data_IF_975986089129
#
_entry.id   IF_975986089129
#
_cell.length_a   1.000
_cell.length_b   1.000
_cell.length_c   1.000
_cell.angle_alpha   90.00
_cell.angle_beta   90.00
_cell.angle_gamma   90.00
#
_symmetry.space_group_name_H-M   'P 1'
#
loop_
_entity.id
_entity.type
_entity.pdbx_description
1 polymer ?
#
# COMPACT_ATOMS: atom_id res chain seq x y z
N UNK A 1 7.15 -10.74 12.74
CA UNK A 1 7.40 -10.65 10.93
C UNK A 1 9.09 -9.73 11.52
N UNK A 2 9.63 -10.01 10.18
CA UNK A 2 10.87 -8.65 10.11
C UNK A 2 10.76 -7.15 10.35
N UNK A 3 11.42 -6.68 11.54
CA UNK A 3 11.25 -5.41 11.88
C UNK A 3 11.49 -4.48 10.90
N UNK A 4 11.60 -4.44 9.57
CA UNK A 4 11.45 -3.39 8.32
C UNK A 4 11.26 -2.22 8.53
N UNK A 5 11.03 -1.34 9.56
CA UNK A 5 10.10 0.13 9.13
C UNK A 5 11.52 0.74 8.20
N UNK A 6 10.29 1.59 7.99
CA UNK A 6 10.83 2.83 6.77
C UNK A 6 9.56 3.95 6.76
N UNK A 7 10.03 5.14 5.63
CA UNK A 7 9.18 5.72 5.48
C UNK A 7 8.43 5.24 4.16
N UNK A 8 7.02 5.60 4.50
CA UNK A 8 5.90 5.30 2.99
C UNK A 8 4.93 6.66 2.62
N UNK A 9 5.27 6.82 1.64
CA UNK A 9 4.69 8.12 1.27
C UNK A 9 3.49 7.43 0.06
N UNK A 10 2.48 8.38 0.03
CA UNK A 10 1.01 8.48 -1.00
C UNK A 10 0.84 9.93 -0.97
N UNK A 11 1.08 10.41 -2.57
CA UNK A 11 0.89 11.36 -3.02
C UNK A 11 -0.15 11.02 -3.99
N UNK A 12 -1.14 11.86 -4.12
CA UNK A 12 -2.34 11.99 -4.73
C UNK A 12 -2.55 13.12 -5.59
N UNK A 13 -2.69 12.87 -7.05
CA UNK A 13 -2.59 14.63 -7.79
C UNK A 13 -1.58 15.38 -7.57
N UNK A 14 -0.08 14.78 -6.96
CA UNK A 14 0.92 15.75 -6.66
C UNK A 14 0.39 16.25 -5.40
N UNK A 15 -0.23 15.64 -4.10
CA UNK A 15 -0.08 16.52 -3.20
C UNK A 15 0.08 15.26 -2.55
N UNK A 16 0.36 15.62 -1.16
CA UNK A 16 0.66 14.40 -0.27
C UNK A 16 -0.36 14.10 0.52
N UNK A 17 -0.94 12.55 0.06
CA UNK A 17 -2.37 12.44 0.63
C UNK A 17 -2.27 11.54 2.35
N UNK A 18 -0.43 10.61 2.02
CA UNK A 18 -0.31 9.97 3.35
C UNK A 18 0.88 10.16 3.42
N UNK A 19 1.45 10.34 5.15
CA UNK A 19 3.16 10.29 5.31
C UNK A 19 2.92 9.53 6.25
N UNK A 20 4.07 8.53 6.40
CA UNK A 20 4.87 8.03 7.78
C UNK A 20 5.77 7.56 8.06
N UNK A 21 6.59 8.02 8.96
CA UNK A 21 8.16 7.92 8.47
C UNK A 21 8.37 5.99 9.31
N UNK A 22 7.61 5.55 10.10
CA UNK A 22 7.83 4.48 10.83
C UNK A 22 6.99 3.85 10.26
N UNK A 23 6.43 3.57 9.52
CA UNK A 23 5.69 2.23 9.51
C UNK A 23 6.23 0.99 9.27
N UNK A 24 5.61 -0.04 9.61
CA UNK A 24 6.50 -1.63 9.05
C UNK A 24 6.45 -1.80 7.52
N UNK A 25 7.22 -1.66 6.89
CA UNK A 25 6.94 -0.89 5.31
C UNK A 25 7.55 -2.65 4.94
N UNK A 26 7.96 -3.19 5.40
CA UNK A 26 7.66 -4.85 4.85
C UNK A 26 6.61 -5.55 4.79
N UNK A 27 5.65 -5.39 5.91
CA UNK A 27 4.48 -5.89 6.64
C UNK A 27 3.39 -5.34 5.41
N UNK A 28 3.72 -3.82 5.09
CA UNK A 28 3.01 -3.36 4.46
C UNK A 28 3.29 -3.80 2.62
N UNK A 29 4.26 -4.24 2.20
CA UNK A 29 4.77 -4.55 1.32
C UNK A 29 3.87 -5.91 0.71
N UNK A 30 3.99 -7.31 1.47
CA UNK A 30 3.41 -8.34 1.48
C UNK A 30 1.97 -7.85 1.76
N UNK A 31 1.39 -7.05 2.34
CA UNK A 31 -0.12 -7.17 2.28
C UNK A 31 -0.55 -6.54 0.83
N UNK A 32 -0.02 -5.16 0.42
CA UNK A 32 -0.55 -4.93 -0.56
C UNK A 32 -0.02 -5.96 -2.30
N UNK A 33 0.95 -6.54 -2.08
CA UNK A 33 1.43 -7.39 -3.07
C UNK A 33 0.38 -8.48 -3.07
N UNK A 34 0.04 -9.29 -1.73
CA UNK A 34 -1.47 -9.92 -1.62
C UNK A 34 -2.68 -9.70 -2.38
N UNK A 35 -3.14 -8.31 -2.03
CA UNK A 35 -4.07 -7.61 -3.00
C UNK A 35 -3.62 -7.70 -4.70
N UNK A 36 -2.92 -7.12 -4.91
CA UNK A 36 -2.57 -6.63 -5.73
C UNK A 36 -3.03 -8.00 -7.15
N UNK A 37 -2.10 -9.16 -6.51
CA UNK A 37 -2.17 -10.46 -6.88
C UNK A 37 -3.66 -10.90 -7.42
N UNK A 38 -4.67 -10.34 -6.89
CA UNK A 38 -6.45 -10.44 -6.69
C UNK A 38 -6.59 -9.25 -7.43
N UNK A 39 -5.96 -8.59 -7.37
CA UNK A 39 -7.00 -7.40 -8.67
C UNK A 39 -6.38 -7.91 -9.83
N UNK A 40 -5.20 -8.16 -10.21
CA UNK A 40 -4.36 -8.56 -11.43
C UNK A 40 -5.28 -9.84 -11.94
N UNK A 41 -5.86 -10.67 -11.18
CA UNK A 41 -6.79 -11.49 -11.50
C UNK A 41 -8.48 -11.43 -11.86
N UNK A 42 -8.90 -10.26 -11.76
CA UNK A 42 -10.22 -9.53 -11.57
C UNK A 42 -10.84 -9.67 -10.59
N UNK A 43 -10.31 -10.40 -9.25
CA UNK A 43 -10.88 -9.99 -8.28
C UNK A 43 -10.81 -8.79 -7.67
N UNK A 44 -11.89 -8.04 -7.45
CA UNK A 44 -11.83 -6.49 -7.10
C UNK A 44 -12.07 -6.88 -5.50
N UNK A 45 -11.37 -6.41 -4.64
CA UNK A 45 -11.81 -6.56 -3.42
C UNK A 45 -10.70 -5.63 -2.53
N UNK A 46 -11.44 -4.86 -1.39
CA UNK A 46 -10.78 -3.75 -0.71
C UNK A 46 -9.39 -4.37 -0.09
N UNK A 47 -8.37 -3.38 0.16
CA UNK A 47 -7.48 -3.35 0.31
C UNK A 47 -7.53 -2.65 2.23
N UNK A 48 -7.06 -3.57 3.03
CA UNK A 48 -7.17 -2.33 4.22
C UNK A 48 -5.72 -3.26 5.08
N UNK A 49 -5.21 -1.83 5.27
CA UNK A 49 -3.77 -1.77 6.16
C UNK A 49 -4.17 -1.88 7.57
N UNK A 50 -3.62 -2.63 8.62
CA UNK A 50 -3.94 -2.13 9.68
C UNK A 50 -2.52 -2.19 10.48
N UNK A 51 -2.26 -1.96 11.54
CA UNK A 51 -0.78 -2.40 12.28
C UNK A 51 -1.71 -2.35 13.79
N UNK A 52 -0.45 -3.31 14.52
CA UNK A 52 -1.01 -3.94 15.90
C UNK A 52 -0.62 -2.58 16.59
N UNK A 53 0.18 -1.53 16.21
CA UNK A 53 0.52 -0.26 17.02
C UNK A 53 -0.35 0.51 17.41
N UNK A 54 -1.16 0.25 16.31
CA UNK A 54 -2.22 1.59 16.09
C UNK A 54 -3.88 0.73 16.28
N UNK A 55 -4.64 1.32 17.81
CA UNK A 55 -5.36 0.86 18.19
C UNK A 55 -6.59 1.73 17.50
N UNK A 56 -6.41 2.46 16.92
CA UNK A 56 -7.49 3.49 15.92
C UNK A 56 -7.71 3.07 14.54
N UNK A 57 -8.10 1.70 14.41
CA UNK A 57 -8.44 1.32 13.19
C UNK A 57 -7.49 1.36 12.17
N UNK A 58 -8.13 1.70 10.62
CA UNK A 58 -7.56 1.24 9.15
C UNK A 58 -6.89 2.39 9.27
N UNK A 59 -5.25 1.82 8.93
CA UNK A 59 -4.41 3.13 8.49
C UNK A 59 -3.95 3.72 7.32
N UNK A 60 -4.44 2.80 6.25
CA UNK A 60 -4.87 2.67 4.86
C UNK A 60 -5.92 1.59 4.14
N UNK A 61 -6.91 2.71 4.24
CA UNK A 61 -7.93 1.63 2.81
C UNK A 61 -7.53 1.80 1.49
N UNK A 62 -7.98 0.79 0.43
CA UNK A 62 -8.22 1.01 -1.10
C UNK A 62 -9.69 0.25 -1.17
N UNK A 63 -11.05 0.74 -1.43
CA UNK A 63 -12.31 0.71 -1.70
C UNK A 63 -12.60 0.79 -2.97
N UNK A 64 -12.97 0.01 -3.69
CA UNK A 64 -13.88 -0.31 -5.06
C UNK A 64 -15.00 0.78 -4.76
N UNK A 65 -15.72 1.66 -5.45
CA UNK A 65 -16.59 2.54 -5.88
C UNK A 65 -17.40 1.61 -6.76
N UNK A 66 -16.94 1.18 -7.71
CA UNK A 66 -17.15 0.31 -8.90
C UNK A 66 -15.96 -0.29 -9.51
N UNK A 67 -15.97 -1.13 -10.83
CA UNK A 67 -15.25 -1.44 -11.18
C UNK A 67 -14.16 -1.28 -12.02
N UNK A 68 -14.10 0.34 -11.73
CA UNK A 68 -13.36 1.30 -12.35
C UNK A 68 -12.57 2.33 -11.29
N UNK A 69 -13.73 2.88 -11.17
CA UNK A 69 -13.29 3.72 -9.59
C UNK A 69 -12.83 3.57 -8.00
N UNK A 70 -12.20 3.75 -7.61
CA UNK A 70 -11.81 3.21 -5.88
C UNK A 70 -11.44 4.80 -5.26
N UNK A 71 -12.01 4.76 -3.96
CA UNK A 71 -11.69 5.41 -2.86
C UNK A 71 -10.50 5.16 -2.03
N UNK A 72 -9.81 5.90 -1.88
CA UNK A 72 -8.16 5.73 -0.42
C UNK A 72 -8.83 6.44 0.30
N UNK A 73 -8.63 5.43 1.78
CA UNK A 73 -8.96 6.83 3.20
C UNK A 73 -7.93 6.15 3.65
N UNK A 74 -7.72 7.26 4.59
CA UNK A 74 -6.49 7.14 5.69
C UNK A 74 -6.81 8.10 6.88
N UNK A 75 -6.30 7.25 7.96
CA UNK A 75 -6.80 7.94 9.49
C UNK A 75 -5.84 9.28 10.04
N UNK A 76 -4.86 9.46 8.92
CA UNK A 76 -3.80 10.43 9.18
C UNK A 76 -4.45 11.51 8.17
N UNK A 77 -4.76 12.76 8.41
CA UNK A 77 -5.23 13.97 7.50
C UNK A 77 -6.66 14.84 7.53
N UNK A 78 -6.29 16.06 7.18
CA UNK A 78 -7.68 17.03 6.45
C UNK A 78 -7.63 16.19 5.38
N UNK A 79 -8.98 16.23 4.33
CA UNK A 79 -8.75 15.63 3.09
C UNK A 79 -7.91 13.56 3.17
N UNK A 80 -8.36 13.22 3.90
CA UNK A 80 -8.13 11.96 4.29
C UNK A 80 -8.84 10.51 3.30
N UNK A 81 -9.57 11.31 2.43
CA UNK A 81 -10.39 10.32 1.31
C UNK A 81 -10.12 10.93 -0.18
N UNK A 82 -9.79 10.40 -1.13
CA UNK A 82 -9.29 10.44 -2.20
C UNK A 82 -10.58 9.47 -2.85
N UNK A 83 -11.03 9.73 -3.78
CA UNK A 83 -12.00 9.87 -4.45
C UNK A 83 -11.81 9.45 -5.93
N UNK A 84 -12.86 8.97 -6.96
CA UNK A 84 -12.77 8.79 -8.37
C UNK A 84 -11.50 8.52 -8.76
N UNK A 85 -10.88 7.50 -7.55
CA UNK A 85 -9.22 6.90 -8.69
C UNK A 85 -9.12 5.50 -9.37
N UNK A 86 -8.90 6.09 -10.70
CA UNK A 86 -8.16 4.97 -12.01
C UNK A 86 -7.63 4.10 -11.04
N UNK A 87 -8.41 2.48 -11.17
CA UNK A 87 -7.57 0.97 -10.54
C UNK A 87 -6.28 1.04 -11.29
N UNK A 88 -6.08 1.26 -12.21
CA UNK A 88 -5.06 1.46 -13.49
C UNK A 88 -3.53 1.96 -12.67
N UNK A 89 -3.47 3.60 -12.51
CA UNK A 89 -3.06 4.17 -11.61
C UNK A 89 -2.76 3.89 -10.24
N UNK A 90 -3.78 3.11 -9.65
CA UNK A 90 -3.31 2.42 -8.57
C UNK A 90 -2.23 1.45 -8.37
N UNK A 91 -2.93 0.57 -9.75
CA UNK A 91 -2.39 -0.80 -10.04
C UNK A 91 -0.23 -0.12 -10.12
N UNK A 92 -0.17 0.87 -11.29
CA UNK A 92 1.06 0.99 -11.62
C UNK A 92 1.98 1.73 -10.52
N UNK A 93 1.25 2.48 -9.37
CA UNK A 93 2.20 3.04 -8.11
C UNK A 93 2.35 1.65 -6.51
N UNK A 94 1.74 0.72 -7.41
CA UNK A 94 2.02 -0.43 -6.19
C UNK A 94 2.46 -1.03 -6.81
N UNK A 95 2.97 -1.13 -8.30
CA UNK A 95 3.72 -2.21 -9.25
C UNK A 95 5.21 -1.75 -8.69
N UNK A 96 5.58 0.19 -9.14
CA UNK A 96 6.59 1.24 -9.07
C UNK A 96 6.96 1.32 -7.24
N UNK A 97 5.98 1.01 -6.60
CA UNK A 97 6.42 0.56 -5.46
C UNK A 97 7.23 -0.42 -4.84
N UNK A 98 6.41 -1.21 -5.00
CA UNK A 98 6.75 -3.00 -5.21
C UNK A 98 7.88 -3.35 -5.69
N UNK A 99 8.50 -2.13 -6.81
CA UNK A 99 9.83 -2.99 -7.64
C UNK A 99 10.82 -2.30 -7.24
N UNK A 100 10.43 -1.06 -6.10
CA UNK A 100 11.85 -0.17 -5.49
C UNK A 100 12.30 -0.41 -4.39
N UNK A 101 10.81 -1.29 -3.52
CA UNK A 101 11.18 -1.42 -2.10
C UNK A 101 11.79 -2.87 -2.22
N UNK A 102 11.88 -4.08 -3.29
CA UNK A 102 12.54 -5.80 -3.85
C UNK A 102 13.92 -4.83 -4.10
N UNK A 103 14.23 -3.79 -4.61
CA UNK A 103 15.98 -3.35 -4.38
C UNK A 103 16.32 -2.65 -3.24
N UNK A 104 15.39 -2.08 -2.62
CA UNK A 104 16.06 -1.47 -1.32
C UNK A 104 16.66 -2.64 -0.53
N UNK A 105 15.22 -3.40 -0.30
CA UNK A 105 15.51 -4.31 0.44
C UNK A 105 16.53 -5.76 0.45
N UNK A 106 17.04 -5.85 -1.09
CA UNK A 106 18.20 -6.90 -1.56
C UNK A 106 18.89 -6.11 -1.21
N UNK A 107 19.39 -4.96 -1.61
CA UNK A 107 20.91 -3.71 -1.79
C UNK A 107 21.30 -3.67 -0.34
N UNK A 108 20.34 -3.77 0.52
CA UNK A 108 20.62 -3.36 2.00
C UNK A 108 20.52 -4.45 3.30
N UNK A 109 19.86 -5.55 2.66
CA UNK A 109 19.71 -6.82 3.57
C UNK A 109 20.06 -8.32 2.82
N UNK A 110 20.24 -8.17 1.07
CA UNK A 110 20.12 -9.41 0.87
C UNK A 110 18.99 -10.65 0.62
N UNK A 111 17.81 -9.59 0.97
CA UNK A 111 16.62 -10.04 1.56
C UNK A 111 15.45 -9.96 0.10
N UNK A 112 14.74 -11.29 -0.36
CA UNK A 112 14.14 -11.16 -1.49
C UNK A 112 12.69 -11.59 -0.75
N UNK A 113 12.21 -10.18 -1.67
CA UNK A 113 10.40 -10.23 -1.32
C UNK A 113 9.51 -11.35 -1.34
N UNK A 114 9.73 -12.01 -2.73
CA UNK A 114 9.77 -13.25 -2.85
C UNK A 114 9.30 -14.48 -1.75
N UNK A 115 10.61 -13.87 -1.10
CA UNK A 115 10.41 -15.20 0.29
C UNK A 115 8.95 -14.91 1.14
N UNK A 116 8.83 -14.15 0.97
CA UNK A 116 7.50 -13.86 2.04
C UNK A 116 5.73 -13.43 1.28
N UNK A 117 5.72 -13.96 -0.22
CA UNK A 117 4.63 -13.75 -0.88
C UNK A 117 5.02 -15.13 -1.61
N UNK A 118 3.50 -15.99 -1.25
CA UNK A 118 3.02 -17.22 -1.38
C UNK A 118 2.63 -17.51 -3.15
#
# INVERSE_FOLDING_TARGET
MADIEGSLNIDINGNSFFQEDYILLLEFAIAISAWLGKIEKGIFQDFVYETMDYSEGEIIEFNPQNDKTWVVTSIWGKGNIATNLCIQDIIIAVKDFLADFQKDIYDKFSISLKNFIN
#
